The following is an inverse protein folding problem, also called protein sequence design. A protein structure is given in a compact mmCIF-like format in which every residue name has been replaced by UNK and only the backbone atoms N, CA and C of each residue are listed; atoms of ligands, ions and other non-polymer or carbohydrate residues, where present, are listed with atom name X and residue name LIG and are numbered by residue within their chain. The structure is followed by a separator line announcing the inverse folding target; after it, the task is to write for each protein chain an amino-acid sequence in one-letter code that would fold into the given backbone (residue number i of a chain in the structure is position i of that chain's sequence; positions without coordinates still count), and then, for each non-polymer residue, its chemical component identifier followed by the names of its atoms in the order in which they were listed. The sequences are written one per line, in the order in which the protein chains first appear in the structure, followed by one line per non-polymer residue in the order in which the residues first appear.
data_IF_931535220157
#
_entry.id   IF_931535220157
#
_cell.length_a   1.000
_cell.length_b   1.000
_cell.length_c   1.000
_cell.angle_alpha   90.00
_cell.angle_beta   90.00
_cell.angle_gamma   90.00
#
_symmetry.space_group_name_H-M   'P 1'
#
loop_
_entity.id
_entity.type
_entity.pdbx_description
1 polymer ?
#
# COMPACT_ATOMS: atom_id res chain seq x y z
N UNK A 1 -10.32 -15.37 -4.34
CA UNK A 1 -10.52 -13.62 -4.38
C UNK A 1 -11.97 -13.44 -4.00
N UNK A 2 -12.21 -13.07 -3.11
CA UNK A 2 -13.81 -12.69 -2.69
C UNK A 2 -13.89 -10.88 -2.23
N UNK A 3 -14.83 -10.80 -2.94
CA UNK A 3 -15.12 -9.18 -2.59
C UNK A 3 -15.92 -9.34 -1.19
N UNK A 4 -15.53 -9.31 -0.16
CA UNK A 4 -16.26 -9.32 1.16
C UNK A 4 -16.39 -7.79 1.36
N UNK A 5 -16.81 -6.76 0.64
CA UNK A 5 -16.82 -5.53 1.35
C UNK A 5 -17.14 -5.22 2.70
N UNK A 6 -16.84 -5.13 3.62
CA UNK A 6 -17.08 -5.06 4.92
C UNK A 6 -17.84 -3.64 5.48
N UNK A 7 -18.12 -2.98 3.88
CA UNK A 7 -18.85 -1.41 4.34
C UNK A 7 -20.20 -2.45 4.74
N UNK A 8 -20.78 -1.47 6.31
CA UNK A 8 -21.71 -2.36 5.99
C UNK A 8 -23.20 -1.26 5.45
N UNK A 9 -24.25 -1.56 5.30
CA UNK A 9 -25.09 -0.52 4.82
C UNK A 9 -25.40 0.53 5.57
N UNK A 10 -25.04 1.52 4.46
CA UNK A 10 -25.34 3.25 5.46
C UNK A 10 -27.17 3.72 4.23
N UNK A 11 -27.51 4.46 4.58
CA UNK A 11 -28.69 4.85 3.99
C UNK A 11 -27.81 5.58 2.84
N UNK A 12 -26.89 6.17 2.72
CA UNK A 12 -26.68 6.91 1.38
C UNK A 12 -25.99 5.89 0.00
N UNK A 13 -25.83 4.45 0.65
CA UNK A 13 -25.35 3.44 -0.24
C UNK A 13 -26.85 3.29 -0.50
N UNK A 14 -28.07 2.98 -0.16
CA UNK A 14 -29.53 2.47 -0.60
C UNK A 14 -30.39 3.50 -0.96
N UNK A 15 -30.09 4.62 -0.82
CA UNK A 15 -30.52 6.21 -1.44
C UNK A 15 -32.27 6.10 -0.06
N UNK A 16 -31.55 5.94 0.83
CA UNK A 16 -32.42 6.22 2.25
C UNK A 16 -33.08 4.85 2.51
N UNK A 17 -33.27 3.93 1.55
CA UNK A 17 -34.12 2.59 1.67
C UNK A 17 -33.48 1.01 2.38
N UNK A 18 -33.09 1.36 3.69
CA UNK A 18 -32.90 0.82 4.29
C UNK A 18 -33.50 -0.55 4.99
N UNK A 19 -33.34 -1.98 4.42
CA UNK A 19 -34.24 -2.98 5.38
C UNK A 19 -34.54 -2.84 6.08
N UNK A 20 -35.44 -3.04 6.73
CA UNK A 20 -36.27 -2.66 7.97
C UNK A 20 -35.73 -4.02 8.95
N UNK A 21 -35.00 -5.20 8.74
CA UNK A 21 -34.65 -5.55 9.47
C UNK A 21 -33.05 -5.66 9.68
N UNK A 22 -32.52 -4.45 8.88
CA UNK A 22 -31.23 -4.58 8.83
C UNK A 22 -30.42 -4.14 10.66
N UNK A 23 -29.51 -4.76 10.74
CA UNK A 23 -28.75 -4.99 11.88
C UNK A 23 -27.13 -4.94 11.70
N UNK A 24 -26.28 -3.37 11.69
CA UNK A 24 -24.90 -3.93 11.50
C UNK A 24 -23.83 -5.02 12.14
N UNK A 25 -24.68 -5.38 13.33
CA UNK A 25 -23.77 -6.15 14.53
C UNK A 25 -23.73 -7.92 13.50
N UNK A 26 -25.24 -7.95 13.42
CA UNK A 26 -25.95 -9.32 12.69
C UNK A 26 -24.80 -9.37 11.16
N UNK A 27 -25.04 -8.13 10.37
CA UNK A 27 -24.31 -8.04 9.19
C UNK A 27 -22.73 -8.27 9.64
N UNK A 28 -22.27 -7.87 10.22
CA UNK A 28 -21.08 -7.87 10.77
C UNK A 28 -20.44 -9.72 10.77
N UNK A 29 -21.39 -10.31 11.94
CA UNK A 29 -21.22 -11.33 12.07
C UNK A 29 -21.47 -12.62 11.21
N UNK A 30 -22.32 -12.59 10.31
CA UNK A 30 -22.68 -12.88 9.13
C UNK A 30 -21.92 -13.34 7.95
N UNK A 31 -21.28 -11.57 7.31
CA UNK A 31 -19.92 -11.66 6.79
C UNK A 31 -18.73 -12.33 7.19
N UNK A 32 -18.31 -12.10 8.63
CA UNK A 32 -17.49 -13.51 9.15
C UNK A 32 -17.61 -14.56 8.96
N UNK A 33 -18.60 -15.22 9.28
CA UNK A 33 -19.44 -16.31 9.23
C UNK A 33 -18.92 -16.96 8.15
N UNK A 34 -19.70 -16.21 6.88
CA UNK A 34 -19.51 -16.57 5.23
C UNK A 34 -17.82 -16.27 4.79
N UNK A 35 -17.10 -15.69 5.40
CA UNK A 35 -15.33 -16.17 4.92
C UNK A 35 -15.26 -17.70 5.16
N UNK A 36 -15.31 -17.54 6.88
CA UNK A 36 -15.13 -18.89 7.60
C UNK A 36 -15.80 -20.06 6.72
N UNK A 37 -16.82 -19.69 6.23
CA UNK A 37 -17.56 -21.03 5.59
C UNK A 37 -16.94 -20.89 4.30
N UNK A 38 -16.73 -19.98 3.49
CA UNK A 38 -16.08 -20.60 2.02
C UNK A 38 -14.50 -20.77 1.93
N UNK A 39 -13.79 -20.57 3.27
CA UNK A 39 -12.56 -21.00 3.37
C UNK A 39 -12.75 -22.94 3.91
N UNK A 40 -13.71 -22.96 4.62
CA UNK A 40 -13.65 -24.60 5.00
C UNK A 40 -14.04 -25.02 3.88
N UNK A 41 -15.16 -24.63 2.88
CA UNK A 41 -15.08 -25.36 1.25
C UNK A 41 -13.99 -25.32 0.64
N UNK A 42 -12.85 -24.75 0.70
CA UNK A 42 -12.11 -24.47 -0.06
C UNK A 42 -10.48 -24.27 0.73
N UNK A 43 -10.45 -25.76 1.17
CA UNK A 43 -9.27 -25.73 2.46
C UNK A 43 -8.03 -25.76 1.60
N UNK A 44 -7.59 -26.34 0.57
CA UNK A 44 -6.42 -26.21 -0.35
C UNK A 44 -6.36 -24.96 -1.12
N UNK A 45 -7.14 -23.49 -1.35
CA UNK A 45 -7.14 -22.57 -1.80
C UNK A 45 -6.91 -21.68 -1.17
N UNK A 46 -6.03 -20.37 -1.70
CA UNK A 46 -5.94 -19.45 -0.93
C UNK A 46 -7.22 -18.44 -0.92
N UNK A 47 -8.22 -18.14 0.05
CA UNK A 47 -8.97 -16.82 0.33
C UNK A 47 -8.53 -15.81 0.72
N UNK A 48 -8.47 -15.02 -0.42
CA UNK A 48 -7.79 -13.44 -0.08
C UNK A 48 -9.57 -12.59 0.06
N UNK A 49 -9.59 -11.74 0.76
CA UNK A 49 -11.01 -10.68 1.23
C UNK A 49 -10.29 -9.82 0.22
N UNK A 50 -11.20 -9.03 0.09
CA UNK A 50 -11.37 -6.99 -0.42
C UNK A 50 -12.09 -6.96 1.16
N UNK A 51 -11.23 -5.75 1.93
CA UNK A 51 -12.11 -4.96 3.08
C UNK A 51 -11.35 -4.44 4.40
N UNK A 52 -10.07 -4.83 3.97
CA UNK A 52 -8.61 -4.54 4.98
C UNK A 52 -8.68 -3.35 5.68
N UNK A 53 -9.11 -2.21 4.22
CA UNK A 53 -9.38 -0.89 4.76
C UNK A 53 -10.35 -0.22 5.68
N UNK A 54 -11.02 -1.09 6.49
CA UNK A 54 -12.10 -1.16 6.86
C UNK A 54 -11.65 -1.11 8.09
N UNK A 55 -12.07 -0.20 9.49
CA UNK A 55 -12.23 -0.54 11.00
C UNK A 55 -12.63 -1.36 11.74
N UNK A 56 -13.69 -1.97 11.11
CA UNK A 56 -14.29 -3.04 11.56
C UNK A 56 -14.48 -4.27 10.88
N UNK A 57 -13.24 -4.99 11.74
CA UNK A 57 -13.04 -7.01 11.30
C UNK A 57 -12.15 -7.12 10.58
N UNK A 58 -11.44 -6.35 9.89
CA UNK A 58 -10.01 -6.89 9.50
C UNK A 58 -9.50 -7.85 9.81
N UNK A 59 -9.23 -7.67 10.94
CA UNK A 59 -8.77 -8.47 12.08
C UNK A 59 -9.35 -10.00 11.92
N UNK A 60 -10.90 -9.88 12.25
CA UNK A 60 -11.50 -11.25 11.82
C UNK A 60 -11.70 -11.70 11.01
N UNK A 61 -11.88 -10.82 9.99
CA UNK A 61 -12.01 -11.83 8.69
C UNK A 61 -10.11 -12.59 7.97
N UNK A 62 -8.98 -12.01 8.76
CA UNK A 62 -7.72 -12.35 8.27
C UNK A 62 -7.83 -13.40 9.06
N UNK A 63 -8.35 -13.87 10.67
CA UNK A 63 -8.28 -14.53 11.10
C UNK A 63 -9.00 -15.69 10.25
N UNK A 64 -9.98 -15.85 10.02
CA UNK A 64 -10.59 -16.45 8.62
C UNK A 64 -10.19 -17.09 7.70
N UNK A 65 -9.36 -16.15 6.72
CA UNK A 65 -8.52 -16.15 5.40
C UNK A 65 -7.00 -16.37 5.66
N UNK A 66 -6.63 -16.64 4.55
CA UNK A 66 -5.13 -16.53 4.35
C UNK A 66 -4.90 -15.61 3.83
N UNK A 67 -5.41 -14.38 3.79
CA UNK A 67 -4.92 -13.03 3.50
C UNK A 67 -6.55 -11.96 3.47
N UNK A 68 -5.78 -10.89 2.91
CA UNK A 68 -6.85 -9.63 2.18
C UNK A 68 -5.88 -8.45 1.71
N UNK A 69 -7.03 -7.88 1.02
CA UNK A 69 -6.53 -6.32 0.13
C UNK A 69 -6.78 -5.25 1.07
N UNK A 70 -5.80 -4.14 1.22
CA UNK A 70 -6.20 -2.96 1.08
C UNK A 70 -6.19 -2.16 0.41
N UNK A 71 -7.15 -2.23 -0.57
CA UNK A 71 -8.03 -1.64 -1.78
C UNK A 71 -7.72 0.44 -2.06
N UNK A 72 -7.39 1.07 -0.49
CA UNK A 72 -7.30 2.06 -0.84
C UNK A 72 -5.78 2.47 0.40
N UNK A 73 -4.79 2.05 -0.49
CA UNK A 73 -3.78 2.11 0.01
C UNK A 73 -3.14 3.31 0.09
N UNK A 74 -2.89 4.40 1.71
CA UNK A 74 -2.34 5.59 1.60
C UNK A 74 -3.14 6.65 1.48
N UNK A 75 -3.92 6.65 -0.16
CA UNK A 75 -4.64 7.71 -0.47
C UNK A 75 -6.51 7.42 -1.34
N UNK A 76 -7.37 7.83 -1.11
CA UNK A 76 -8.66 8.29 -1.70
C UNK A 76 -8.44 7.87 -2.96
N UNK A 77 -9.25 6.96 -3.80
CA UNK A 77 -9.40 6.65 -4.69
C UNK A 77 -10.07 7.92 -5.30
N UNK A 78 -9.89 8.74 -6.75
CA UNK A 78 -10.03 9.52 -7.71
C UNK A 78 -9.81 11.34 -7.07
N UNK A 79 -9.86 10.93 -5.78
CA UNK A 79 -9.88 12.75 -4.93
C UNK A 79 -7.99 12.68 -4.99
N UNK A 80 -7.60 11.50 -4.77
CA UNK A 80 -5.96 11.96 -4.44
C UNK A 80 -5.64 12.22 -2.84
N UNK A 81 -7.02 11.97 -2.32
CA UNK A 81 -6.18 12.75 -0.99
C UNK A 81 -5.50 11.72 -0.05
N UNK A 82 -4.64 12.02 0.58
CA UNK A 82 -4.20 10.90 1.77
C UNK A 82 -5.27 11.15 2.65
N UNK A 83 -5.27 9.69 3.30
CA UNK A 83 -6.13 9.47 3.99
C UNK A 83 -5.67 9.78 5.74
N UNK A 84 -4.82 10.11 5.88
CA UNK A 84 -4.26 10.80 7.48
C UNK A 84 -3.20 9.68 7.77
N UNK A 85 -2.25 10.51 8.74
CA UNK A 85 -1.09 9.43 9.38
C UNK A 85 -1.65 8.04 9.92
N UNK A 86 -2.66 8.38 10.85
CA UNK A 86 -3.46 6.71 11.70
C UNK A 86 -3.84 5.59 10.74
N UNK A 87 -4.37 6.03 9.65
CA UNK A 87 -4.81 5.08 8.14
C UNK A 87 -3.75 4.79 7.54
N UNK A 88 -3.03 5.46 7.50
CA UNK A 88 -1.94 5.32 6.75
C UNK A 88 -0.96 3.74 7.47
N UNK A 89 -0.46 3.82 9.13
CA UNK A 89 0.11 3.78 9.85
C UNK A 89 -0.41 1.97 10.30
N UNK A 90 -1.92 2.12 10.08
CA UNK A 90 -2.90 1.13 10.66
C UNK A 90 -2.73 -0.12 9.45
N UNK A 91 -2.68 0.63 8.29
CA UNK A 91 -1.83 -0.28 7.44
C UNK A 91 -0.50 -1.09 7.25
N UNK A 92 0.41 -0.28 7.45
CA UNK A 92 1.50 -0.76 7.91
C UNK A 92 1.04 -1.82 9.07
N UNK A 93 0.83 -1.54 10.33
CA UNK A 93 1.12 -2.42 11.38
C UNK A 93 0.52 -3.72 11.24
N UNK A 94 -1.12 -3.74 10.83
CA UNK A 94 -1.88 -4.80 10.25
C UNK A 94 -0.97 -5.55 9.50
N UNK A 95 -0.33 -5.40 8.37
CA UNK A 95 0.38 -5.91 7.51
C UNK A 95 1.55 -6.60 7.96
N UNK A 96 2.53 -5.70 9.29
CA UNK A 96 3.33 -5.64 9.58
C UNK A 96 2.92 -6.92 10.90
N UNK A 97 1.80 -6.93 11.64
CA UNK A 97 2.09 -7.80 12.62
C UNK A 97 0.96 -9.36 11.95
N UNK A 98 0.81 -9.70 10.91
CA UNK A 98 0.44 -10.54 10.22
C UNK A 98 1.12 -11.46 9.28
N UNK A 99 2.70 -11.67 9.31
CA UNK A 99 3.45 -12.43 8.73
C UNK A 99 3.12 -13.78 7.84
N UNK A 100 1.82 -14.33 8.39
CA UNK A 100 1.43 -15.70 7.92
C UNK A 100 0.64 -15.03 6.70
N UNK A 101 -0.15 -14.23 6.74
CA UNK A 101 -1.07 -13.48 5.54
C UNK A 101 -0.70 -13.11 4.09
N UNK A 102 -1.30 -13.17 3.29
CA UNK A 102 -0.93 -12.49 2.07
C UNK A 102 -1.75 -11.42 1.68
N UNK A 103 -1.25 -10.39 1.88
CA UNK A 103 -1.75 -9.24 1.73
C UNK A 103 -1.09 -8.12 0.39
N UNK A 104 -2.77 -8.02 0.19
CA UNK A 104 -2.52 -7.17 -1.16
C UNK A 104 -2.35 -5.56 -0.89
N UNK A 105 -1.73 -4.62 -1.24
CA UNK A 105 -1.58 -3.43 -1.00
C UNK A 105 -2.06 -2.65 -2.55
N UNK A 106 -3.18 -2.03 -2.20
CA UNK A 106 -3.66 -1.30 -3.67
C UNK A 106 -3.72 0.17 -4.10
N UNK A 107 -2.68 1.03 -4.08
CA UNK A 107 -3.04 2.15 -4.48
C UNK A 107 -4.13 2.48 -5.76
N UNK A 108 -5.52 2.49 -5.44
CA UNK A 108 -6.47 2.93 -6.18
C UNK A 108 -6.04 4.00 -7.30
N UNK A 109 -6.44 4.01 -8.56
CA UNK A 109 -7.25 5.05 -9.28
C UNK A 109 -7.03 6.56 -8.75
N UNK A 110 -5.64 6.86 -8.41
CA UNK A 110 -5.23 7.99 -7.89
C UNK A 110 -4.86 9.07 -9.01
N UNK A 111 -5.22 10.07 -9.46
CA UNK A 111 -5.22 11.44 -10.26
C UNK A 111 -3.82 12.00 -10.63
N UNK A 112 -3.63 11.77 -11.77
CA UNK A 112 -2.30 11.88 -12.28
C UNK A 112 -0.43 11.55 -11.68
N UNK A 113 -1.54 10.10 -11.32
CA UNK A 113 -0.07 10.05 -10.23
C UNK A 113 1.16 9.22 -11.20
N UNK A 114 0.90 9.06 -12.42
CA UNK A 114 2.20 8.88 -14.14
C UNK A 114 3.12 10.13 -13.30
N UNK A 115 2.53 11.14 -13.04
CA UNK A 115 3.50 12.72 -12.77
C UNK A 115 3.80 12.70 -11.90
N UNK A 116 3.29 12.66 -10.70
CA UNK A 116 3.44 12.39 -9.20
C UNK A 116 4.84 11.25 -8.30
N UNK A 117 5.40 11.58 -8.77
CA UNK A 117 6.78 10.73 -8.67
C UNK A 117 6.73 10.70 -7.10
N UNK A 118 6.70 11.94 -6.30
CA UNK A 118 6.63 11.89 -5.06
C UNK A 118 6.01 10.89 -4.40
N UNK A 119 4.32 11.11 -4.73
CA UNK A 119 3.35 10.16 -4.67
C UNK A 119 3.69 8.77 -5.09
N UNK A 120 4.38 8.59 -5.88
CA UNK A 120 4.87 7.37 -6.24
C UNK A 120 5.76 6.75 -5.22
N UNK A 121 7.09 7.64 -4.96
CA UNK A 121 7.90 6.89 -4.19
C UNK A 121 7.81 6.73 -3.04
N UNK A 122 6.71 7.43 -1.93
CA UNK A 122 5.80 7.50 -1.07
C UNK A 122 4.96 6.08 -0.96
N UNK A 123 4.47 5.74 -1.91
CA UNK A 123 3.91 4.60 -1.24
C UNK A 123 4.70 3.37 -2.05
N UNK A 124 5.36 3.78 -2.72
CA UNK A 124 6.32 2.71 -3.06
C UNK A 124 7.40 2.11 -1.76
N UNK A 125 8.41 3.17 -1.16
CA UNK A 125 8.47 3.19 0.01
C UNK A 125 8.07 2.65 1.22
N UNK A 126 6.44 3.00 0.89
CA UNK A 126 5.78 2.21 2.21
C UNK A 126 5.59 1.08 2.38
N UNK A 127 5.52 0.38 0.83
CA UNK A 127 5.49 -0.74 0.61
C UNK A 127 6.45 -1.81 1.26
N UNK A 128 7.56 -1.10 1.24
CA UNK A 128 8.83 -1.60 1.00
C UNK A 128 8.80 -1.71 2.82
N UNK A 129 8.48 -1.30 3.53
CA UNK A 129 8.84 -1.14 5.12
C UNK A 129 8.48 -2.67 5.52
N UNK A 130 7.28 -2.78 4.83
CA UNK A 130 6.08 -4.60 5.27
C UNK A 130 6.46 -5.46 3.91
N UNK A 131 7.45 -5.00 3.14
CA UNK A 131 7.54 -6.24 1.80
C UNK A 131 8.03 -7.36 2.31
N UNK A 132 7.70 -8.54 2.09
CA UNK A 132 7.86 -9.93 1.91
C UNK A 132 7.56 -10.80 0.87
N UNK A 133 7.52 -12.30 0.82
CA UNK A 133 6.88 -13.13 -0.47
C UNK A 133 5.37 -13.38 -0.68
N UNK A 134 4.62 -12.85 0.77
CA UNK A 134 3.45 -13.05 0.89
C UNK A 134 2.99 -11.37 1.16
N UNK A 135 3.20 -10.01 0.37
CA UNK A 135 2.91 -9.18 0.24
C UNK A 135 3.13 -9.01 -0.97
N UNK A 136 2.03 -8.25 -2.05
CA UNK A 136 2.11 -7.38 -2.78
C UNK A 136 1.49 -6.40 -3.35
N UNK A 137 1.98 -5.21 -4.22
CA UNK A 137 1.54 -4.21 -4.09
C UNK A 137 0.95 -3.82 -5.78
N UNK A 138 0.59 -2.85 -5.96
CA UNK A 138 0.04 -2.65 -7.37
C UNK A 138 -0.26 -0.89 -6.88
N UNK A 139 0.06 0.07 -7.75
CA UNK A 139 -0.48 1.48 -7.97
C UNK A 139 -1.17 1.37 -9.66
N UNK A 140 -2.03 2.36 -9.36
CA UNK A 140 -3.28 2.75 -10.83
C UNK A 140 -3.39 4.40 -10.93
N UNK A 141 -3.00 4.89 -11.83
CA UNK A 141 -3.55 6.60 -12.03
C UNK A 141 -5.06 6.25 -12.91
N UNK A 142 -5.66 6.80 -12.24
CA UNK A 142 -7.11 7.48 -12.53
C UNK A 142 -7.42 6.88 -13.87
N UNK A 143 -6.76 8.56 -15.46
CA UNK A 143 -6.67 8.01 -16.27
C UNK A 143 -6.85 6.78 -16.89
N UNK A 144 -5.70 6.00 -16.71
CA UNK A 144 -5.53 4.69 -17.44
C UNK A 144 -6.36 3.54 -16.47
N UNK A 145 -6.80 3.68 -15.14
CA UNK A 145 -7.81 3.02 -14.86
C UNK A 145 -9.35 2.99 -15.77
N UNK A 146 -9.90 3.98 -16.18
CA UNK A 146 -10.82 3.66 -17.36
C UNK A 146 -11.03 2.98 -18.50
N UNK A 147 -9.78 2.92 -18.92
CA UNK A 147 -9.43 2.16 -20.23
C UNK A 147 -8.61 0.60 -19.89
N UNK A 148 -8.62 0.29 -18.73
CA UNK A 148 -8.02 -0.91 -18.68
C UNK A 148 -6.68 -1.26 -18.76
N UNK A 149 -5.99 0.21 -18.49
CA UNK A 149 -4.49 -0.23 -19.09
C UNK A 149 -3.44 -1.23 -18.33
N UNK A 150 -2.42 -1.59 -18.90
CA UNK A 150 -1.40 -2.45 -17.55
C UNK A 150 -0.56 -0.85 -17.52
N UNK A 151 -0.39 -0.68 -16.41
CA UNK A 151 0.48 -0.04 -15.09
C UNK A 151 2.23 -0.48 -15.25
N UNK A 152 2.84 -0.12 -15.90
CA UNK A 152 4.17 0.03 -15.63
C UNK A 152 5.04 1.34 -14.58
N UNK A 153 5.54 0.95 -13.62
CA UNK A 153 6.45 1.62 -13.22
C UNK A 153 8.29 1.34 -12.97
N UNK A 154 8.71 2.31 -13.10
CA UNK A 154 10.38 1.94 -13.21
C UNK A 154 10.74 1.43 -11.30
N UNK A 155 9.99 2.02 -10.70
CA UNK A 155 10.10 1.42 -9.06
C UNK A 155 10.31 0.19 -8.92
N UNK A 156 9.03 -0.48 -9.81
CA UNK A 156 8.61 -2.41 -9.78
C UNK A 156 10.10 -3.26 -10.32
N UNK A 157 11.34 -2.16 -10.86
CA UNK A 157 12.43 -2.66 -10.86
C UNK A 157 13.70 -2.73 -10.12
N UNK A 158 13.35 -2.04 -8.58
CA UNK A 158 14.04 -1.80 -7.55
C UNK A 158 14.92 -3.15 -7.01
N UNK A 159 15.83 -3.11 -6.72
CA UNK A 159 16.69 -4.45 -6.25
C UNK A 159 17.48 -4.39 -4.96
N UNK A 160 16.63 -3.68 -3.84
CA UNK A 160 17.28 -3.75 -2.87
C UNK A 160 18.04 -5.23 -1.54
N UNK A 161 17.80 -6.32 -2.88
CA UNK A 161 17.93 -7.40 -2.01
C UNK A 161 16.71 -7.73 -1.13
N UNK A 162 17.37 -8.78 -0.09
CA UNK A 162 16.96 -9.29 0.97
C UNK A 162 16.45 -7.85 2.49
N UNK A 163 15.36 -7.78 2.90
CA UNK A 163 15.53 -6.87 4.06
C UNK A 163 16.18 -7.26 5.47
N UNK A 164 16.95 -6.48 5.71
CA UNK A 164 17.95 -7.16 7.20
C UNK A 164 17.44 -6.83 8.39
N UNK A 165 16.00 -6.98 8.18
CA UNK A 165 15.19 -6.77 9.60
C UNK A 165 13.65 -6.28 9.45
N UNK A 166 13.12 -6.17 10.39
CA UNK A 166 11.47 -5.16 10.52
C UNK A 166 12.16 -3.98 10.37
N UNK A 167 11.13 -3.55 10.02
CA UNK A 167 11.25 -1.84 10.23
C UNK A 167 11.65 -0.91 11.28
N UNK A 168 12.00 0.52 11.86
CA UNK A 168 11.88 0.72 13.00
C UNK A 168 11.15 1.95 12.73
N UNK A 169 11.24 2.97 13.62
CA UNK A 169 10.54 4.46 13.69
C UNK A 169 11.48 5.23 14.37
N UNK A 170 11.73 6.20 14.48
CA UNK A 170 12.73 7.38 14.63
C UNK A 170 11.63 7.90 15.58
N UNK A 171 12.42 8.41 16.77
CA UNK A 171 11.66 9.64 17.93
C UNK A 171 10.91 10.57 16.97
N UNK A 172 11.47 10.96 16.00
CA UNK A 172 10.95 12.35 15.14
C UNK A 172 9.86 11.47 14.19
N UNK A 173 9.39 10.40 14.44
CA UNK A 173 8.50 9.71 13.19
C UNK A 173 8.90 9.13 11.93
N UNK A 174 10.17 9.02 11.88
CA UNK A 174 11.09 8.98 10.49
C UNK A 174 10.76 7.15 10.17
N UNK A 175 10.06 6.29 9.54
CA UNK A 175 10.02 5.02 9.75
C UNK A 175 11.00 4.60 8.74
N UNK A 176 12.13 3.59 8.65
CA UNK A 176 13.07 3.00 8.15
C UNK A 176 12.79 1.23 7.84
N UNK A 177 13.33 1.14 6.75
CA UNK A 177 14.18 -0.43 6.82
C UNK A 177 14.93 -0.62 6.08
N UNK A 178 16.19 -1.39 6.56
CA UNK A 178 17.68 -1.65 5.95
C UNK A 178 16.76 -3.12 5.05
N UNK A 179 18.03 -2.73 4.21
CA UNK A 179 18.08 -3.84 3.29
C UNK A 179 19.59 -4.29 2.51
N UNK A 180 20.03 -5.34 2.26
CA UNK A 180 20.82 -5.63 1.68
C UNK A 180 22.12 -5.01 1.04
N UNK A 181 21.09 -4.44 -0.19
CA UNK A 181 22.06 -2.99 -0.81
C UNK A 181 21.34 -1.59 -0.32
N UNK A 182 20.29 -1.25 0.27
CA UNK A 182 19.92 -0.04 0.11
C UNK A 182 19.33 -0.14 1.46
N UNK A 183 18.68 1.41 1.77
CA UNK A 183 17.63 1.84 2.91
C UNK A 183 16.47 2.22 2.01
N UNK A 184 14.92 2.16 3.11
CA UNK A 184 13.95 2.70 2.53
C UNK A 184 13.61 4.03 3.94
N UNK A 185 13.27 4.99 3.79
CA UNK A 185 13.00 5.91 4.49
C UNK A 185 11.20 6.97 3.98
N UNK A 186 10.14 6.55 5.15
CA UNK A 186 9.43 7.33 4.85
C UNK A 186 8.65 8.30 5.87
N UNK A 187 8.27 9.40 5.29
CA UNK A 187 7.43 10.08 6.70
C UNK A 187 5.96 10.38 6.30
N UNK A 188 5.81 9.97 6.93
CA UNK A 188 3.83 9.75 6.70
C UNK A 188 3.24 10.73 7.10
N UNK A 189 3.81 11.82 8.00
CA UNK A 189 3.26 13.02 8.63
C UNK A 189 2.59 14.25 7.11
N UNK A 190 1.78 14.85 7.58
CA UNK A 190 1.24 15.81 6.88
C UNK A 190 1.68 16.98 6.21
N UNK A 191 2.17 17.43 7.84
CA UNK A 191 2.96 18.92 7.71
C UNK A 191 4.37 18.96 8.86
N UNK A 192 4.83 17.88 8.54
CA UNK A 192 6.37 18.05 8.85
C UNK A 192 7.37 17.76 8.17
N UNK A 193 8.15 18.48 8.18
CA UNK A 193 9.36 17.70 7.07
C UNK A 193 10.16 17.32 8.23
N UNK A 194 10.77 15.82 7.97
CA UNK A 194 11.46 15.45 8.51
C UNK A 194 13.26 15.10 8.00
N UNK A 195 14.55 14.48 8.79
CA UNK A 195 15.52 15.00 8.32
C UNK A 195 16.33 13.67 8.39
N UNK A 196 17.13 13.03 6.97
CA UNK A 196 17.98 11.73 7.74
C UNK A 196 19.37 12.01 7.35
N UNK A 197 19.95 12.19 8.01
CA UNK A 197 21.94 11.70 8.23
C UNK A 197 22.29 10.39 7.79
N UNK A 198 22.81 10.52 6.66
CA UNK A 198 23.26 9.13 6.43
C UNK A 198 24.47 8.99 7.25
N UNK A 199 24.43 7.42 7.85
CA UNK A 199 25.37 6.62 8.19
C UNK A 199 27.09 5.98 7.26
N UNK A 200 26.50 6.37 5.91
CA UNK A 200 27.37 5.48 4.84
C UNK A 200 27.21 6.62 3.63
N UNK A 201 27.68 5.81 2.21
CA UNK A 201 27.81 5.81 1.11
C UNK A 201 26.14 5.55 0.43
N UNK A 202 25.52 6.97 0.02
CA UNK A 202 24.49 6.43 -0.57
C UNK A 202 23.76 7.13 -1.95
N UNK A 203 22.97 6.79 -2.52
CA UNK A 203 22.05 7.15 -3.76
C UNK A 203 20.89 7.46 -3.76
N UNK A 204 20.71 8.34 -4.03
CA UNK A 204 18.84 8.22 -4.11
C UNK A 204 18.31 8.03 -5.12
N UNK A 205 17.78 7.26 -5.58
CA UNK A 205 16.63 6.46 -6.48
C UNK A 205 16.05 7.85 -6.74
N UNK A 206 15.80 8.08 -8.26
CA UNK A 206 15.26 9.23 -8.97
C UNK A 206 14.54 8.43 -10.09
N UNK A 207 12.80 7.70 -9.81
CA UNK A 207 12.19 7.17 -11.02
C UNK A 207 11.93 8.20 -11.68
N UNK A 208 12.20 8.25 -13.84
CA UNK A 208 12.15 8.86 -14.50
C UNK A 208 10.67 8.39 -15.51
N UNK A 209 9.68 8.82 -15.96
CA UNK A 209 8.79 8.00 -16.66
C UNK A 209 7.92 6.89 -15.70
N UNK A 210 7.62 5.81 -16.88
CA UNK A 210 6.69 5.02 -16.60
C UNK A 210 5.33 5.49 -16.84
N UNK A 211 3.92 4.63 -16.64
CA UNK A 211 2.85 4.69 -16.89
C UNK A 211 2.07 3.50 -17.84
N UNK A 212 0.98 3.80 -18.71
CA UNK A 212 0.47 3.02 -19.44
C UNK A 212 1.31 2.13 -20.64
N UNK A 213 0.98 0.76 -20.22
CA UNK A 213 1.90 0.31 -21.31
C UNK A 213 0.75 0.31 -22.91
N UNK A 214 1.90 0.42 -23.50
CA UNK A 214 1.24 0.62 -24.72
C UNK A 214 0.82 -1.00 -25.68
N UNK A 215 -0.30 -1.31 -26.55
CA UNK A 215 -0.99 -2.47 -26.98
C UNK A 215 0.08 -3.22 -27.38
N UNK A 216 1.30 -2.59 -28.02
CA UNK A 216 2.62 -3.22 -28.47
C UNK A 216 3.59 -3.75 -27.40
N UNK A 217 3.01 -3.94 -25.92
CA UNK A 217 3.76 -4.56 -24.91
C UNK A 217 5.23 -3.53 -24.40
N UNK A 218 5.50 -2.41 -25.08
CA UNK A 218 6.74 -1.43 -24.51
C UNK A 218 6.27 -0.74 -23.27
N UNK A 219 7.67 -0.53 -23.34
CA UNK A 219 6.75 0.51 -21.31
C UNK A 219 8.08 1.49 -21.79
N UNK A 220 8.53 2.72 -21.28
CA UNK A 220 8.74 3.58 -20.99
C UNK A 220 8.80 4.03 -19.50
N UNK A 221 10.44 3.88 -19.47
CA UNK A 221 10.52 4.78 -17.42
C UNK A 221 12.29 3.82 -16.97
N UNK A 222 12.87 4.71 -16.24
CA UNK A 222 14.01 4.43 -15.57
C UNK A 222 14.34 4.73 -14.28
N UNK A 223 15.67 4.32 -13.82
CA UNK A 223 15.98 4.62 -12.24
C UNK A 223 17.25 5.49 -12.58
N UNK A 224 17.24 6.56 -12.43
CA UNK A 224 18.62 7.23 -12.22
C UNK A 224 18.99 7.44 -10.49
N UNK A 225 20.25 7.45 -10.63
CA UNK A 225 20.68 7.84 -9.32
C UNK A 225 21.58 8.83 -8.90
N UNK A 226 21.46 9.63 -8.03
CA UNK A 226 22.20 10.50 -7.37
C UNK A 226 23.03 10.59 -5.67
N UNK A 227 24.14 11.18 -5.74
CA UNK A 227 24.71 10.75 -4.80
C UNK A 227 24.43 11.73 -4.15
N UNK A 228 23.88 11.09 -2.42
CA UNK A 228 23.93 11.72 -1.71
C UNK A 228 24.97 12.28 -0.94
N UNK A 229 25.02 13.60 -0.74
CA UNK A 229 26.18 14.14 0.12
C UNK A 229 26.10 14.73 1.53
N UNK A 230 24.75 14.47 2.40
CA UNK A 230 24.82 15.15 3.66
C UNK A 230 23.48 14.76 4.32
N UNK A 231 23.24 15.44 4.89
CA UNK A 231 21.65 15.31 5.83
C UNK A 231 20.79 15.74 4.42
N UNK A 232 19.59 15.60 4.56
CA UNK A 232 18.58 15.59 3.37
C UNK A 232 17.07 15.32 4.73
N UNK A 233 16.64 16.48 3.80
CA UNK A 233 15.06 16.74 4.25
C UNK A 233 14.15 15.76 3.58
N UNK A 234 13.44 15.24 4.28
CA UNK A 234 12.39 14.71 3.87
C UNK A 234 11.09 14.98 4.15
N UNK A 235 10.50 15.79 3.10
CA UNK A 235 9.08 16.50 2.96
C UNK A 235 8.14 15.97 4.10
N UNK A 236 6.85 16.15 4.54
CA UNK A 236 5.79 15.57 4.76
C UNK A 236 5.21 14.95 3.11
N UNK A 237 4.32 13.98 3.25
CA UNK A 237 4.00 12.77 2.88
C UNK A 237 4.83 12.48 1.61
N UNK A 238 6.24 11.89 1.69
CA UNK A 238 7.45 11.68 0.93
C UNK A 238 7.86 10.49 1.58
N UNK A 239 8.84 9.64 0.30
CA UNK A 239 9.61 8.49 0.93
C UNK A 239 10.97 8.40 0.10
N UNK A 240 11.75 8.22 0.87
CA UNK A 240 13.00 8.33 0.52
C UNK A 240 13.84 6.88 -0.13
N UNK A 241 14.38 6.16 -1.12
CA UNK A 241 15.25 5.24 -1.47
C UNK A 241 16.30 5.29 -1.81
N UNK A 242 17.03 4.57 -1.14
CA UNK A 242 18.48 4.96 -1.18
C UNK A 242 19.08 3.56 -1.54
N UNK A 243 20.18 3.48 -2.21
CA UNK A 243 20.78 2.28 -2.45
C UNK A 243 22.44 2.62 -2.84
N UNK A 244 23.34 0.99 -2.17
CA UNK A 244 24.27 1.74 -1.81
C UNK A 244 25.02 1.40 -3.14
N UNK A 245 26.14 2.19 -3.87
CA UNK A 245 27.07 2.14 -4.81
C UNK A 245 27.48 0.75 -5.34
#
# INVERSE_FOLDING_TARGET
FVDSASHWLNPWAVFDKMPDDYDAEEWYRARVTGLAFVKSYLPDEAVIFNGLHNEHGAEDSLANTDGGMWETFAFRPRSGRYQGEEKWQAAIELTARHPDKFIVLVVKEQPNLVDDVQKRVFVVASYLLVSRPNVVFSMTDAAHAATGSIMYYPEYTLDLGAPLGAYTVGADGLYSRRFERGRVLVNPAESRTLTFTPDGTYQRVVPVGGGAVPADGSWNGSLEYEPLSGPVEIPPLSGLILVVP
#
